data_IF_831643766063
#
_entry.id   IF_831643766063
#
_cell.length_a   1.000
_cell.length_b   1.000
_cell.length_c   1.000
_cell.angle_alpha   90.00
_cell.angle_beta   90.00
_cell.angle_gamma   90.00
#
_symmetry.space_group_name_H-M   'P 1'
#
loop_
_entity.id
_entity.type
_entity.pdbx_description
1 polymer ?
#
# COMPACT_ATOMS: atom_id res chain seq x y z
N UNK A 1 -12.43 16.63 -23.00
CA UNK A 1 -11.86 17.12 -23.53
C UNK A 1 -10.92 17.86 -22.82
N UNK A 2 -10.57 18.30 -21.65
CA UNK A 2 -9.19 19.02 -20.89
C UNK A 2 -8.32 18.52 -20.38
N UNK A 3 -8.66 17.17 -20.30
CA UNK A 3 -7.77 16.46 -19.98
C UNK A 3 -6.22 15.90 -21.26
N UNK A 4 -6.61 15.76 -21.76
CA UNK A 4 -5.82 15.32 -23.26
C UNK A 4 -5.08 16.47 -23.57
N UNK A 5 -5.01 17.59 -23.17
CA UNK A 5 -3.92 18.76 -23.61
C UNK A 5 -3.05 19.54 -21.99
N UNK A 6 -3.17 18.36 -21.53
CA UNK A 6 -2.26 18.47 -20.17
C UNK A 6 -0.97 18.23 -20.47
N UNK A 7 0.45 19.19 -20.65
CA UNK A 7 1.65 18.47 -21.24
C UNK A 7 1.99 17.44 -20.05
N UNK A 8 2.77 16.32 -20.67
CA UNK A 8 3.79 15.16 -20.24
C UNK A 8 4.09 15.23 -18.54
N UNK A 9 4.31 16.32 -18.28
CA UNK A 9 4.86 16.65 -16.85
C UNK A 9 3.64 16.46 -15.50
N UNK A 10 2.60 16.76 -16.32
CA UNK A 10 1.47 16.79 -14.90
C UNK A 10 1.45 15.35 -14.73
N UNK A 11 1.27 14.43 -15.51
CA UNK A 11 1.33 13.20 -15.29
C UNK A 11 2.43 12.68 -14.56
N UNK A 12 3.81 13.56 -14.36
CA UNK A 12 5.37 13.05 -14.03
C UNK A 12 5.53 13.79 -12.21
N UNK A 13 4.42 14.51 -12.00
CA UNK A 13 4.60 15.29 -10.22
C UNK A 13 2.73 15.54 -10.24
N UNK A 14 2.36 14.48 -9.20
CA UNK A 14 1.03 15.22 -9.23
C UNK A 14 0.95 16.48 -8.32
N UNK A 15 1.83 16.94 -7.36
CA UNK A 15 1.93 18.03 -6.91
C UNK A 15 1.69 19.26 -7.65
N UNK A 16 2.15 19.17 -8.95
CA UNK A 16 2.42 20.45 -9.58
C UNK A 16 0.78 20.71 -10.17
N UNK A 17 0.33 20.04 -10.04
CA UNK A 17 -1.83 20.50 -10.01
C UNK A 17 -1.99 21.97 -9.36
N UNK A 18 -1.27 21.72 -8.22
CA UNK A 18 -1.18 22.70 -7.05
C UNK A 18 -0.61 24.05 -7.51
N UNK A 19 0.21 24.05 -8.28
CA UNK A 19 0.49 25.71 -9.24
C UNK A 19 0.03 26.14 -9.93
N UNK A 20 -1.05 25.11 -10.57
CA UNK A 20 -2.21 25.53 -11.89
C UNK A 20 -3.32 26.43 -10.84
N UNK A 21 -3.96 25.64 -9.87
CA UNK A 21 -4.86 25.96 -9.33
C UNK A 21 -4.61 27.27 -8.45
N UNK A 22 -3.41 27.88 -8.23
CA UNK A 22 -3.47 29.01 -6.90
C UNK A 22 -2.24 30.39 -7.87
N UNK A 23 -1.69 29.69 -8.98
CA UNK A 23 -0.89 31.02 -9.61
C UNK A 23 -0.82 32.07 -9.12
N UNK A 24 0.32 31.56 -7.78
CA UNK A 24 0.70 32.79 -6.47
C UNK A 24 2.32 32.10 -6.71
N UNK A 25 3.26 33.31 -6.60
CA UNK A 25 4.60 33.57 -7.15
C UNK A 25 5.38 32.50 -6.25
N UNK A 26 5.07 32.22 -4.70
CA UNK A 26 5.64 31.54 -4.30
C UNK A 26 5.04 29.92 -4.06
N UNK A 27 4.68 29.40 -5.00
CA UNK A 27 3.84 27.81 -5.08
C UNK A 27 5.21 27.32 -5.36
N UNK A 28 6.45 27.63 -6.43
CA UNK A 28 6.92 26.17 -7.37
C UNK A 28 8.01 26.23 -5.60
N UNK A 29 8.01 27.18 -4.76
CA UNK A 29 8.97 26.37 -4.02
C UNK A 29 8.57 25.78 -2.83
N UNK A 30 7.49 26.06 -2.88
CA UNK A 30 6.46 24.85 -1.84
C UNK A 30 6.48 23.70 -2.37
N UNK A 31 6.15 23.42 -4.02
CA UNK A 31 6.01 21.88 -4.37
C UNK A 31 7.15 21.70 -4.20
N UNK A 32 8.50 21.55 -4.63
CA UNK A 32 10.04 21.20 -4.40
C UNK A 32 10.01 20.60 -3.14
N UNK A 33 9.48 21.58 -2.25
CA UNK A 33 9.61 21.17 -0.62
C UNK A 33 8.73 20.04 -0.43
N UNK A 34 7.17 19.80 -0.97
CA UNK A 34 6.39 18.73 -0.57
C UNK A 34 6.50 17.48 -1.53
N UNK A 35 6.90 17.82 -2.78
CA UNK A 35 8.04 16.40 -3.43
C UNK A 35 9.15 15.98 -2.82
N UNK A 36 9.78 17.17 -2.36
CA UNK A 36 11.04 16.07 -1.32
C UNK A 36 10.50 15.51 -0.41
N UNK A 37 9.75 15.60 0.45
CA UNK A 37 9.28 15.36 1.37
C UNK A 37 8.56 14.28 1.71
N UNK A 38 7.93 14.13 0.65
CA UNK A 38 7.21 13.11 0.02
C UNK A 38 8.20 11.78 -0.39
N UNK A 39 9.27 11.94 -1.22
CA UNK A 39 9.74 11.33 -1.90
C UNK A 39 11.01 10.24 -0.61
N UNK A 40 10.77 11.19 0.46
CA UNK A 40 11.84 10.93 1.76
C UNK A 40 10.97 10.03 2.69
N UNK A 41 9.91 10.24 2.72
CA UNK A 41 8.80 9.33 3.12
C UNK A 41 8.69 8.19 2.64
N UNK A 42 8.14 8.42 1.27
CA UNK A 42 8.22 7.17 0.46
C UNK A 42 9.52 5.95 0.56
N UNK A 43 10.45 6.40 0.67
CA UNK A 43 11.63 5.36 0.73
C UNK A 43 11.78 4.83 2.29
N UNK A 44 11.47 5.51 3.38
CA UNK A 44 11.10 4.84 4.29
C UNK A 44 10.36 4.39 4.66
N UNK A 45 9.17 4.49 4.21
CA UNK A 45 8.38 3.71 3.93
C UNK A 45 8.59 2.23 3.34
N UNK A 46 9.04 2.06 2.19
CA UNK A 46 9.56 0.87 1.58
C UNK A 46 10.58 0.34 1.90
N UNK A 47 11.69 0.93 2.79
CA UNK A 47 12.66 0.46 3.98
C UNK A 47 12.05 -0.29 5.43
N UNK A 48 10.97 -0.16 5.58
CA UNK A 48 10.38 -0.37 6.35
C UNK A 48 9.63 -1.99 5.48
N UNK A 49 8.97 -1.73 4.75
CA UNK A 49 8.11 -2.88 3.80
C UNK A 49 9.36 -4.28 3.57
N UNK A 50 10.45 -3.54 3.03
CA UNK A 50 11.31 -4.53 2.82
C UNK A 50 11.86 -5.50 4.00
N UNK A 51 12.40 -4.50 5.41
CA UNK A 51 12.92 -4.83 6.49
C UNK A 51 11.39 -6.60 7.03
N UNK A 52 10.61 -5.91 7.02
CA UNK A 52 9.22 -6.96 7.24
C UNK A 52 9.34 -8.34 6.48
N UNK A 53 9.73 -7.94 4.77
CA UNK A 53 9.78 -9.49 4.09
C UNK A 53 11.15 -10.23 4.53
N UNK A 54 11.87 -9.33 4.84
CA UNK A 54 13.50 -10.25 5.24
C UNK A 54 12.98 -10.86 6.50
N UNK A 55 11.76 -10.48 7.05
CA UNK A 55 11.78 -11.18 8.75
C UNK A 55 11.18 -12.68 8.50
N UNK A 56 10.45 -12.51 7.70
CA UNK A 56 10.05 -13.53 6.58
C UNK A 56 10.19 -14.54 6.00
N UNK A 57 11.76 -13.68 5.23
CA UNK A 57 12.15 -14.55 4.65
C UNK A 57 13.46 -15.35 5.23
N UNK A 58 13.75 -14.94 6.35
CA UNK A 58 14.60 -15.19 7.51
C UNK A 58 14.03 -16.37 8.22
N UNK A 59 12.68 -16.22 8.90
CA UNK A 59 11.89 -17.38 9.10
C UNK A 59 12.08 -18.65 8.33
N UNK A 60 12.00 -18.88 6.69
CA UNK A 60 12.00 -19.82 6.20
C UNK A 60 12.86 -20.15 5.30
N UNK A 61 14.27 -19.65 5.32
CA UNK A 61 15.50 -19.47 5.13
C UNK A 61 16.36 -19.93 6.44
N UNK A 62 17.49 -20.82 6.09
CA UNK A 62 18.73 -20.92 7.02
C UNK A 62 20.01 -19.74 6.97
N UNK A 63 19.40 -18.83 5.68
CA UNK A 63 20.34 -17.82 5.62
C UNK A 63 20.61 -16.17 7.00
N UNK A 64 21.78 -16.21 6.70
CA UNK A 64 21.50 -14.63 7.86
C UNK A 64 20.90 -13.53 7.49
N UNK A 65 19.61 -12.95 8.69
CA UNK A 65 19.51 -11.41 8.13
C UNK A 65 20.22 -10.56 6.95
N UNK A 66 21.43 -10.32 7.08
CA UNK A 66 21.68 -9.07 6.19
C UNK A 66 22.26 -10.34 4.95
N UNK A 67 22.24 -11.42 4.49
CA UNK A 67 22.07 -12.01 3.67
C UNK A 67 20.80 -11.91 2.70
N UNK A 68 19.55 -12.26 3.08
CA UNK A 68 18.74 -11.87 3.15
C UNK A 68 17.96 -10.55 2.72
N UNK A 69 18.28 -9.38 3.38
CA UNK A 69 18.26 -8.13 3.48
C UNK A 69 18.46 -7.54 1.68
N UNK A 70 20.00 -7.98 1.29
CA UNK A 70 20.62 -7.70 0.47
C UNK A 70 19.94 -8.48 -0.49
N UNK A 71 20.15 -10.10 -0.53
CA UNK A 71 19.07 -10.98 -1.72
C UNK A 71 17.24 -9.93 -1.98
N UNK A 72 17.14 -9.64 -1.45
CA UNK A 72 15.42 -8.47 -1.44
C UNK A 72 15.81 -7.61 -2.11
N UNK A 73 16.60 -6.67 -1.68
CA UNK A 73 16.55 -5.50 -2.46
C UNK A 73 17.65 -5.75 -3.76
N UNK A 74 18.70 -6.56 -4.37
CA UNK A 74 19.00 -7.04 -5.46
C UNK A 74 17.96 -7.21 -6.56
N UNK A 75 17.12 -8.37 -5.61
CA UNK A 75 16.18 -8.80 -6.44
C UNK A 75 15.04 -7.81 -6.93
N UNK A 76 14.45 -6.90 -6.10
CA UNK A 76 13.79 -5.60 -6.35
C UNK A 76 14.27 -4.68 -7.30
N UNK A 77 15.33 -4.33 -6.82
CA UNK A 77 15.79 -3.77 -7.77
C UNK A 77 16.08 -3.80 -9.62
N UNK A 78 16.25 -4.76 -9.55
CA UNK A 78 16.74 -5.80 -11.07
C UNK A 78 15.02 -5.61 -11.80
N UNK A 79 14.26 -6.38 -11.33
CA UNK A 79 12.68 -6.07 -12.03
C UNK A 79 12.40 -4.99 -12.19
N UNK A 80 12.26 -4.32 -11.09
CA UNK A 80 12.05 -2.61 -10.90
C UNK A 80 12.37 -2.08 -12.16
N UNK A 81 13.68 -2.10 -12.26
CA UNK A 81 14.41 -1.75 -13.70
C UNK A 81 14.42 -2.19 -14.54
N UNK A 82 14.32 -3.51 -14.89
CA UNK A 82 13.79 -3.59 -16.53
C UNK A 82 12.48 -3.89 -17.08
N UNK A 83 11.59 -3.74 -16.06
CA UNK A 83 10.44 -4.16 -16.23
C UNK A 83 8.98 -2.90 -16.68
N UNK A 84 9.74 -1.16 -16.18
CA UNK A 84 9.26 0.04 -16.10
C UNK A 84 8.06 -0.37 -15.82
N UNK A 85 6.73 0.57 -15.76
CA UNK A 85 5.48 1.00 -14.84
C UNK A 85 4.41 -0.14 -15.41
N UNK A 86 4.64 -1.13 -16.70
CA UNK A 86 3.56 -1.76 -17.07
C UNK A 86 4.30 -3.04 -16.73
N UNK A 87 5.66 -3.76 -16.26
CA UNK A 87 6.30 -5.04 -15.26
C UNK A 87 5.53 -5.10 -14.10
N UNK A 88 5.69 -3.26 -13.18
CA UNK A 88 5.33 -3.13 -11.76
C UNK A 88 3.93 -3.84 -12.19
N UNK A 89 3.19 -3.06 -12.55
CA UNK A 89 1.44 -3.46 -12.60
C UNK A 89 1.21 -5.16 -13.36
N UNK A 90 2.50 -6.02 -13.77
CA UNK A 90 2.06 -7.24 -14.01
C UNK A 90 2.38 -7.98 -12.72
N UNK A 91 3.33 -7.52 -12.13
CA UNK A 91 3.82 -7.97 -10.62
C UNK A 91 2.90 -8.19 -9.85
N UNK A 92 2.07 -6.78 -9.51
CA UNK A 92 1.73 -6.41 -8.46
C UNK A 92 -0.02 -7.29 -8.48
N UNK A 93 -0.40 -7.65 -9.90
CA UNK A 93 -1.37 -8.91 -10.08
C UNK A 93 -1.12 -9.72 -9.26
N UNK A 94 0.12 -10.45 -10.07
CA UNK A 94 0.64 -12.05 -9.58
C UNK A 94 0.65 -11.73 -7.92
N UNK A 95 1.45 -10.79 -7.28
CA UNK A 95 1.48 -10.70 -5.90
C UNK A 95 0.13 -10.90 -4.91
N UNK A 96 -0.81 -10.23 -5.56
CA UNK A 96 -2.55 -10.16 -5.20
C UNK A 96 -2.87 -11.65 -4.96
N UNK A 97 -2.48 -12.45 -6.42
CA UNK A 97 -3.12 -13.76 -6.41
C UNK A 97 -2.44 -14.63 -5.64
N UNK A 98 -1.26 -14.28 -5.38
CA UNK A 98 -1.05 -15.38 -4.50
C UNK A 98 -0.61 -15.01 -3.11
N UNK A 99 -1.09 -13.73 -2.49
CA UNK A 99 -1.20 -13.32 -1.18
C UNK A 99 -2.78 -13.76 -0.78
N UNK A 100 -3.55 -13.87 -2.02
CA UNK A 100 -5.27 -14.30 -1.51
C UNK A 100 -4.74 -16.30 -1.62
N UNK A 101 -4.30 -16.96 -2.74
CA UNK A 101 -3.98 -18.31 -2.23
C UNK A 101 -3.42 -18.94 -0.80
N UNK A 102 -2.51 -17.87 -0.47
CA UNK A 102 -2.11 -18.31 0.90
C UNK A 102 -2.35 -18.00 1.84
N UNK A 103 -3.05 -16.81 2.29
CA UNK A 103 -4.11 -17.06 3.35
C UNK A 103 -5.53 -18.09 3.16
N UNK A 104 -6.03 -18.35 1.80
CA UNK A 104 -7.14 -19.58 2.33
C UNK A 104 -6.23 -20.62 2.75
N UNK A 105 -5.20 -20.82 2.22
CA UNK A 105 -4.26 -21.97 2.41
C UNK A 105 -4.01 -21.85 4.09
N UNK A 106 -3.34 -21.01 4.77
CA UNK A 106 -3.06 -20.81 5.90
C UNK A 106 -4.47 -20.46 6.84
N UNK A 107 -5.35 -20.28 6.49
CA UNK A 107 -6.89 -20.43 7.57
C UNK A 107 -7.48 -21.93 6.96
N UNK A 108 -7.44 -22.76 6.15
CA UNK A 108 -7.96 -23.68 5.94
C UNK A 108 -6.88 -24.78 6.92
N UNK A 109 -5.14 -24.97 6.83
CA UNK A 109 -4.57 -25.54 7.58
C UNK A 109 -5.14 -24.91 9.02
N UNK A 110 -5.17 -24.02 9.65
CA UNK A 110 -5.16 -23.34 10.79
C UNK A 110 -6.46 -24.04 11.57
N UNK A 111 -7.77 -24.51 10.84
CA UNK A 111 -8.94 -25.00 10.80
C UNK A 111 -8.98 -26.17 10.84
N UNK A 112 -7.94 -26.93 10.39
CA UNK A 112 -7.80 -28.56 10.55
C UNK A 112 -7.03 -28.90 11.77
N UNK A 113 -6.14 -27.81 12.17
CA UNK A 113 -5.15 -28.23 13.34
C UNK A 113 -5.88 -27.83 14.66
N UNK A 114 -6.77 -27.10 14.62
CA UNK A 114 -8.30 -26.76 16.03
C UNK A 114 -9.10 -27.96 15.94
N UNK A 115 -9.15 -28.35 15.22
CA UNK A 115 -9.70 -29.98 14.91
C UNK A 115 -11.35 -29.34 13.99
N UNK A 116 -11.60 -28.84 13.50
CA UNK A 116 -12.40 -28.62 12.68
C UNK A 116 -13.46 -27.05 13.39
N UNK A 117 -13.84 -26.01 12.24
CA UNK A 117 -14.64 -24.96 12.08
C UNK A 117 -15.21 -25.03 13.28
N UNK A 118 -16.15 -25.91 13.74
CA UNK A 118 -16.84 -25.28 15.48
C UNK A 118 -15.62 -24.94 16.46
N UNK A 119 -14.76 -25.96 16.43
CA UNK A 119 -13.56 -25.80 17.87
C UNK A 119 -12.87 -24.12 17.41
N UNK A 120 -12.75 -23.65 15.90
CA UNK A 120 -11.89 -22.93 15.38
C UNK A 120 -12.62 -21.44 16.18
N UNK A 121 -14.04 -21.61 15.97
CA UNK A 121 -14.94 -20.61 16.58
C UNK A 121 -14.93 -20.49 17.96
N UNK A 122 -15.05 -21.73 18.53
CA UNK A 122 -14.89 -21.42 19.82
C UNK A 122 -13.84 -20.88 20.85
N UNK A 123 -12.69 -21.06 20.34
CA UNK A 123 -11.27 -20.75 20.78
C UNK A 123 -11.20 -19.28 20.04
N UNK A 124 -11.77 -18.79 19.02
CA UNK A 124 -11.62 -16.98 18.92
C UNK A 124 -12.83 -16.40 20.13
N UNK A 125 -13.67 -16.94 20.36
CA UNK A 125 -14.50 -16.51 21.47
C UNK A 125 -14.05 -16.53 22.84
N UNK A 126 -13.15 -17.75 22.65
CA UNK A 126 -12.86 -17.53 24.23
C UNK A 126 -11.46 -16.75 23.96
N UNK A 127 -11.00 -16.78 23.39
CA UNK A 127 -9.52 -15.87 23.34
C UNK A 127 -9.95 -14.26 23.19
N UNK A 128 -11.21 -13.96 22.85
CA UNK A 128 -11.86 -12.09 22.98
C UNK A 128 -11.35 -11.99 21.44
N UNK A 129 -10.72 -12.38 20.67
CA UNK A 129 -10.21 -12.49 18.95
C UNK A 129 -11.14 -11.34 18.07
N UNK A 130 -12.43 -12.06 18.77
CA UNK A 130 -13.74 -11.53 17.88
C UNK A 130 -14.38 -10.20 18.24
N UNK A 131 -13.59 -9.09 18.27
CA UNK A 131 -14.09 -7.77 18.80
C UNK A 131 -14.63 -6.55 17.26
N UNK A 132 -15.49 -7.53 16.88
CA UNK A 132 -15.92 -6.75 15.22
C UNK A 132 -16.22 -5.20 15.51
N UNK A 133 -16.94 -4.93 16.86
CA UNK A 133 -17.58 -3.47 16.85
C UNK A 133 -17.51 -2.91 18.33
N UNK A 134 -15.89 -2.74 18.59
CA UNK A 134 -15.94 -2.14 19.90
C UNK A 134 -16.07 -0.17 19.73
N UNK A 135 -17.45 -0.22 20.18
CA UNK A 135 -18.14 1.46 20.32
C UNK A 135 -17.87 2.21 21.58
N UNK A 136 -16.70 1.44 22.12
CA UNK A 136 -15.76 2.41 23.48
C UNK A 136 -15.60 4.04 22.84
N UNK A 137 -15.62 4.99 23.02
CA UNK A 137 -15.71 6.36 23.14
C UNK A 137 -14.25 6.69 23.59
N UNK A 138 -13.62 5.84 24.47
CA UNK A 138 -11.75 5.62 24.93
C UNK A 138 -11.06 6.20 23.67
N UNK A 139 -10.60 7.31 24.47
CA UNK A 139 -9.13 7.60 23.23
C UNK A 139 -8.15 6.71 23.62
N UNK A 140 -7.78 5.82 24.68
CA UNK A 140 -7.15 5.29 25.38
C UNK A 140 -6.74 3.97 24.98
N UNK A 141 -8.00 3.28 24.19
CA UNK A 141 -8.34 2.43 23.35
C UNK A 141 -7.40 2.42 22.02
N UNK A 142 -6.76 1.31 21.47
CA UNK A 142 -5.92 1.54 20.35
C UNK A 142 -6.77 1.39 18.96
N UNK A 143 -7.77 0.62 18.87
CA UNK A 143 -8.58 0.20 18.04
C UNK A 143 -10.32 0.44 18.43
N UNK A 144 -10.62 1.45 18.35
CA UNK A 144 -12.29 1.41 18.87
C UNK A 144 -13.09 1.90 17.15
N UNK A 145 -14.16 1.05 17.37
CA UNK A 145 -15.05 1.61 16.16
C UNK A 145 -14.53 3.10 15.21
N UNK A 146 -14.75 4.05 16.37
CA UNK A 146 -14.70 5.67 15.44
C UNK A 146 -12.86 6.09 15.52
N UNK A 147 -12.26 5.40 16.18
CA UNK A 147 -10.69 5.65 16.00
C UNK A 147 -10.51 5.10 14.58
N UNK A 148 -10.49 3.79 14.12
CA UNK A 148 -10.70 2.73 13.04
C UNK A 148 -11.26 3.36 11.62
N UNK A 149 -12.75 3.81 12.21
CA UNK A 149 -13.50 4.02 10.29
C UNK A 149 -12.34 5.52 10.20
N UNK A 150 -12.42 6.67 11.62
CA UNK A 150 -11.99 8.14 11.42
C UNK A 150 -10.38 8.04 10.34
N UNK A 151 -9.60 7.04 11.03
CA UNK A 151 -8.13 6.42 10.82
C UNK A 151 -8.90 5.86 8.78
N UNK A 152 -9.48 5.14 9.21
CA UNK A 152 -9.44 4.73 7.19
C UNK A 152 -10.07 5.75 6.17
N UNK A 153 -11.20 6.56 6.93
CA UNK A 153 -11.13 7.35 6.01
C UNK A 153 -10.38 8.48 5.16
N UNK A 154 -9.14 9.10 6.81
CA UNK A 154 -8.25 9.85 6.43
C UNK A 154 -7.11 9.23 5.16
N UNK A 155 -6.87 8.08 5.74
CA UNK A 155 -5.98 6.90 5.40
C UNK A 155 -6.12 6.24 3.84
N UNK A 156 -7.48 6.04 3.25
CA UNK A 156 -8.07 6.19 2.01
C UNK A 156 -7.90 7.18 1.02
N UNK A 157 -8.81 8.15 2.10
CA UNK A 157 -8.65 9.97 1.19
C UNK A 157 -7.41 10.06 0.63
N UNK A 158 -6.41 9.60 1.62
CA UNK A 158 -5.00 10.34 1.40
C UNK A 158 -4.20 9.20 0.52
N UNK A 159 -4.76 7.93 0.29
CA UNK A 159 -3.74 6.79 -1.00
C UNK A 159 -4.40 7.31 -2.09
N UNK A 160 -5.44 7.77 -2.43
CA UNK A 160 -6.76 7.88 -3.81
C UNK A 160 -6.38 9.09 -3.83
N UNK A 161 -6.34 10.25 -3.11
CA UNK A 161 -6.34 11.81 -3.43
C UNK A 161 -5.06 12.12 -3.79
N UNK A 162 -4.01 11.75 -2.95
CA UNK A 162 -2.84 12.19 -3.15
C UNK A 162 -1.24 11.66 -3.59
N UNK A 163 -1.95 10.33 -3.27
CA UNK A 163 -0.70 9.12 -3.72
C UNK A 163 -0.13 9.67 -5.54
N UNK A 164 1.28 10.01 -5.30
CA UNK A 164 1.89 9.55 -6.90
C UNK A 164 1.48 8.58 -7.73
N UNK A 165 1.52 7.45 -7.18
CA UNK A 165 1.18 6.46 -8.01
C UNK A 165 -0.19 6.17 -8.51
N UNK A 166 -1.02 6.14 -7.65
CA UNK A 166 -2.78 6.52 -7.62
C UNK A 166 -2.66 7.18 -9.07
N UNK A 167 -2.17 8.58 -9.03
CA UNK A 167 -2.52 9.72 -9.78
C UNK A 167 -1.99 9.16 -11.26
N UNK A 168 -0.54 8.43 -11.13
CA UNK A 168 -0.52 7.66 -12.06
C UNK A 168 -0.57 6.70 -13.07
N UNK A 169 -1.74 5.71 -12.16
CA UNK A 169 -2.31 4.27 -12.94
C UNK A 169 -3.32 5.51 -13.00
N UNK A 170 -4.31 6.54 -13.24
CA UNK A 170 -5.25 6.78 -13.34
C UNK A 170 -4.95 7.42 -14.71
N UNK A 171 -3.81 8.71 -14.87
CA UNK A 171 -3.61 8.74 -15.79
C UNK A 171 -3.28 8.45 -17.07
N UNK A 172 -2.85 6.81 -16.90
CA UNK A 172 -2.19 6.30 -18.28
C UNK A 172 -3.11 5.85 -18.80
N UNK A 173 -4.49 5.73 -18.12
CA UNK A 173 -5.56 5.16 -19.43
C UNK A 173 -6.10 6.56 -20.71
N UNK A 174 -6.31 5.67 -21.46
CA UNK A 174 -6.44 6.41 -22.69
C UNK A 174 -7.65 7.66 -22.88
N UNK A 175 -8.94 6.84 -22.17
CA UNK A 175 -10.08 7.45 -22.13
C UNK A 175 -11.20 7.65 -20.70
N UNK A 176 -11.54 8.71 -20.08
CA UNK A 176 -12.43 8.68 -19.05
C UNK A 176 -13.42 7.48 -18.67
N UNK A 177 -13.58 6.86 -19.99
CA UNK A 177 -14.81 6.13 -19.57
C UNK A 177 -14.24 4.70 -19.29
N UNK A 178 -13.08 4.81 -19.72
CA UNK A 178 -12.06 3.18 -19.44
C UNK A 178 -11.81 3.46 -18.14
N UNK A 179 -11.57 5.11 -17.61
CA UNK A 179 -10.78 5.06 -16.14
C UNK A 179 -12.05 4.90 -15.17
N UNK A 180 -13.49 4.85 -15.35
CA UNK A 180 -14.33 4.60 -14.30
C UNK A 180 -14.93 3.24 -14.37
N UNK A 181 -14.26 2.11 -15.25
CA UNK A 181 -14.26 1.02 -15.06
C UNK A 181 -13.47 0.22 -14.15
#
# INVERSE_FOLDING_TARGET
LYYRSLPTWYTTFSYSIIQIRFSSPNLPNLQVLLTLLVLVNSNIFIGVCLYGTTIVLTAVTPFNYTTCILVMGVVCTIYSTMGGIRAVVWTDVLQLIVMVIGILIYIIAGVIQVGGVEHFFSVLEEGQRLQFFNMNPSIYERHTFYNTIAFGAFFFGSIFGVTQLNSQRICSVGTQHEAKK
#
